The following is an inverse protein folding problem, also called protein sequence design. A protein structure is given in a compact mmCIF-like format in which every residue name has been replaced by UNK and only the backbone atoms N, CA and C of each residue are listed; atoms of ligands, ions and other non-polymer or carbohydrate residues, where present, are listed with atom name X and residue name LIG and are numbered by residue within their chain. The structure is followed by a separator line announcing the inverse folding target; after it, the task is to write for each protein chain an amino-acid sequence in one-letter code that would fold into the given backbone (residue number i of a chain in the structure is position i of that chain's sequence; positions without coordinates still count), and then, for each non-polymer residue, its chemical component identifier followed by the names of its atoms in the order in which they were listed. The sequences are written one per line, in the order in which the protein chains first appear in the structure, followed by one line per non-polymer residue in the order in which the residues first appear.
data_IF_437931852985
#
_entry.id   IF_437931852985
#
_cell.length_a   1.000
_cell.length_b   1.000
_cell.length_c   1.000
_cell.angle_alpha   90.00
_cell.angle_beta   90.00
_cell.angle_gamma   90.00
#
_symmetry.space_group_name_H-M   'P 1'
#
loop_
_entity.id
_entity.type
_entity.pdbx_description
1 polymer ?
#
# COMPACT_ATOMS: atom_id res chain seq x y z
N UNK A 1 -8.49 -24.37 6.98
CA UNK A 1 -9.17 -22.98 6.68
C UNK A 1 -7.88 -21.80 6.86
N UNK A 2 -7.55 -21.38 5.80
CA UNK A 2 -6.41 -20.46 5.80
C UNK A 2 -6.36 -19.18 6.12
N UNK A 3 -6.88 -18.74 7.28
CA UNK A 3 -7.28 -17.62 7.98
C UNK A 3 -5.62 -16.04 7.22
N UNK A 4 -4.98 -16.64 7.56
CA UNK A 4 -3.70 -15.94 7.06
C UNK A 4 -3.58 -15.14 5.46
N UNK A 5 -4.09 -15.86 4.42
CA UNK A 5 -4.18 -15.57 2.81
C UNK A 5 -5.17 -14.33 2.94
N UNK A 6 -6.73 -14.99 3.62
CA UNK A 6 -7.37 -13.31 3.46
C UNK A 6 -6.92 -11.79 3.93
N UNK A 7 -6.46 -11.99 5.34
CA UNK A 7 -5.77 -10.46 5.32
C UNK A 7 -4.58 -10.22 4.43
N UNK A 8 -4.09 -10.94 3.98
CA UNK A 8 -2.78 -10.34 2.47
C UNK A 8 -3.28 -10.06 1.60
N UNK A 9 -4.51 -10.67 1.12
CA UNK A 9 -5.41 -10.10 -0.23
C UNK A 9 -6.05 -8.53 0.28
N UNK A 10 -6.39 -8.40 1.44
CA UNK A 10 -6.74 -7.13 2.07
C UNK A 10 -5.93 -6.08 2.11
N UNK A 11 -4.75 -6.11 2.90
CA UNK A 11 -3.98 -5.60 2.33
C UNK A 11 -2.92 -5.24 1.36
N UNK A 12 -3.33 -6.45 -0.08
CA UNK A 12 -2.61 -6.27 -1.14
C UNK A 12 -3.61 -5.30 -1.83
N UNK A 13 -4.58 -5.32 -1.53
CA UNK A 13 -5.99 -4.73 -2.03
C UNK A 13 -6.05 -3.33 -1.91
N UNK A 14 -5.68 -2.99 -0.55
CA UNK A 14 -5.22 -1.54 -0.08
C UNK A 14 -4.21 -1.00 -0.85
N UNK A 15 -3.47 -1.86 -0.86
CA UNK A 15 -1.78 -1.31 -1.53
C UNK A 15 -2.04 -0.94 -3.36
N UNK A 16 -2.78 -1.68 -3.90
CA UNK A 16 -3.60 -1.15 -5.10
C UNK A 16 -4.13 -0.15 -6.06
N UNK A 17 -5.36 0.07 -4.16
CA UNK A 17 -6.26 1.16 -4.53
C UNK A 17 -5.54 2.54 -4.03
N UNK A 18 -4.48 2.69 -2.95
CA UNK A 18 -3.76 3.47 -2.54
C UNK A 18 -3.09 4.24 -3.91
N UNK A 19 -2.33 3.19 -4.40
CA UNK A 19 -1.19 3.34 -5.56
C UNK A 19 -2.10 3.97 -6.75
N UNK A 20 -2.94 3.48 -7.35
CA UNK A 20 -3.97 3.71 -7.93
C UNK A 20 -4.18 5.53 -7.62
N UNK A 21 -4.73 5.48 -6.61
CA UNK A 21 -5.03 7.24 -5.89
C UNK A 21 -3.64 7.84 -6.12
N UNK A 22 -2.74 7.63 -5.91
CA UNK A 22 -1.10 8.20 -5.70
C UNK A 22 -0.72 8.50 -7.43
N UNK A 23 -1.34 7.71 -8.32
CA UNK A 23 -0.83 7.39 -9.70
C UNK A 23 -2.20 8.43 -10.28
N UNK A 24 -3.43 9.21 -10.04
CA UNK A 24 -4.82 9.77 -10.45
C UNK A 24 -3.95 11.24 -9.92
N UNK A 25 -3.30 11.23 -8.35
CA UNK A 25 -2.86 12.48 -7.73
C UNK A 25 -1.91 13.38 -8.64
N UNK A 26 -1.08 11.87 -9.01
CA UNK A 26 0.12 12.81 -9.68
C UNK A 26 -0.24 13.24 -10.98
N UNK A 27 -1.20 12.77 -11.96
CA UNK A 27 -1.50 12.83 -13.19
C UNK A 27 -1.88 14.12 -13.05
N UNK A 28 -2.81 14.41 -11.90
CA UNK A 28 -4.08 15.52 -11.68
C UNK A 28 -3.35 16.78 -11.47
N UNK A 29 -2.62 16.77 -10.11
CA UNK A 29 -1.84 17.45 -8.99
C UNK A 29 -0.46 17.58 -9.66
N UNK A 30 0.30 16.97 -9.98
CA UNK A 30 1.84 16.77 -10.01
C UNK A 30 2.45 15.85 -9.04
N UNK A 31 3.36 15.37 -9.14
CA UNK A 31 4.08 14.51 -8.01
C UNK A 31 4.59 15.16 -6.88
N UNK A 32 4.94 16.37 -7.00
CA UNK A 32 5.57 17.04 -6.41
C UNK A 32 4.25 17.34 -5.15
N UNK A 33 2.85 17.03 -5.45
CA UNK A 33 1.19 17.75 -5.01
C UNK A 33 1.75 17.19 -2.77
N UNK A 34 1.59 17.92 -2.16
CA UNK A 34 1.44 17.33 -0.82
C UNK A 34 0.53 16.64 -0.92
N UNK A 35 -0.70 16.24 -1.61
CA UNK A 35 -1.54 15.34 -1.80
C UNK A 35 -0.92 13.79 -2.59
N UNK A 36 -0.21 13.98 -3.81
CA UNK A 36 0.59 12.80 -3.72
C UNK A 36 1.68 12.15 -3.03
N UNK A 37 2.55 13.22 -2.22
CA UNK A 37 3.26 13.00 -0.93
C UNK A 37 2.73 12.33 -0.30
N UNK A 38 1.86 12.46 0.63
CA UNK A 38 0.70 12.33 1.50
C UNK A 38 -0.05 10.65 1.38
N UNK A 39 -0.24 10.64 -0.15
CA UNK A 39 -0.22 9.24 -0.61
C UNK A 39 0.98 8.65 -0.78
N UNK A 40 2.20 8.87 -1.06
CA UNK A 40 3.28 8.17 -1.33
C UNK A 40 3.77 7.62 0.34
N UNK A 41 3.77 8.43 0.93
CA UNK A 41 3.76 8.17 2.59
C UNK A 41 3.00 6.98 3.26
N UNK A 42 1.63 6.66 2.83
CA UNK A 42 0.83 6.21 3.19
C UNK A 42 0.53 4.95 2.27
N UNK A 43 1.26 4.80 1.16
CA UNK A 43 1.53 3.80 0.26
C UNK A 43 3.13 2.61 1.11
N UNK A 44 3.82 3.83 1.28
CA UNK A 44 5.03 3.04 1.67
C UNK A 44 4.64 2.11 3.33
N UNK A 45 4.08 3.12 4.28
CA UNK A 45 3.92 2.93 5.54
C UNK A 45 3.08 1.04 5.40
N UNK A 46 2.36 0.89 4.53
CA UNK A 46 1.12 -0.23 4.15
C UNK A 46 2.33 -1.42 3.20
N UNK A 47 3.08 -1.02 2.59
CA UNK A 47 3.94 -2.33 2.04
C UNK A 47 5.19 -2.56 3.31
N UNK A 48 5.67 -1.48 3.82
CA UNK A 48 6.31 -2.26 5.33
C UNK A 48 5.68 -2.52 5.55
N UNK A 49 4.36 -2.69 6.39
CA UNK A 49 2.72 -3.65 7.11
C UNK A 49 3.34 -5.17 6.66
N UNK A 50 2.60 -4.83 5.01
CA UNK A 50 2.84 -5.96 3.98
C UNK A 50 4.56 -6.74 4.38
N UNK A 51 5.60 -6.33 4.06
CA UNK A 51 6.71 -7.10 4.15
C UNK A 51 6.76 -7.53 5.66
N UNK A 52 6.65 -6.58 6.68
CA UNK A 52 6.75 -7.35 7.78
C UNK A 52 5.66 -8.50 8.38
N UNK A 53 4.15 -8.56 7.63
CA UNK A 53 3.30 -9.98 7.48
C UNK A 53 4.14 -10.89 6.91
N UNK A 54 4.58 -10.41 5.75
CA UNK A 54 4.94 -11.30 4.69
C UNK A 54 6.89 -12.04 5.57
N UNK A 55 7.31 -11.44 6.25
CA UNK A 55 8.94 -11.67 6.94
C UNK A 55 8.14 -12.54 7.87
N UNK A 56 7.01 -12.61 8.95
CA UNK A 56 6.79 -13.58 10.08
C UNK A 56 6.67 -15.05 9.37
N UNK A 57 6.35 -15.48 8.10
CA UNK A 57 5.82 -16.90 7.96
C UNK A 57 7.29 -17.31 7.47
N UNK A 58 8.54 -17.26 8.06
CA UNK A 58 9.91 -18.08 7.67
C UNK A 58 10.85 -18.27 8.78
N UNK A 59 10.21 -18.93 9.70
CA UNK A 59 10.81 -19.63 10.64
C UNK A 59 10.20 -20.73 11.16
#
# INVERSE_FOLDING_TARGET
MTYSQGALCDLLARINNLRQRMITAGLQHGLNSPETLRYSEQLDELILQYQLQNRQVNF
#
